data_IF_947035878981
#
_entry.id   IF_947035878981
#
_cell.length_a   1.000
_cell.length_b   1.000
_cell.length_c   1.000
_cell.angle_alpha   90.00
_cell.angle_beta   90.00
_cell.angle_gamma   90.00
#
_symmetry.space_group_name_H-M   'P 1'
#
loop_
_entity.id
_entity.type
_entity.pdbx_description
1 polymer ?
#
# COMPACT_ATOMS: atom_id res chain seq x y z
N UNK A 1 7.96 18.02 -10.67
CA UNK A 1 7.00 17.04 -10.21
C UNK A 1 7.16 16.37 -8.62
N UNK A 2 6.48 16.45 -7.56
CA UNK A 2 7.08 15.86 -6.27
C UNK A 2 5.86 14.75 -6.56
N UNK A 3 6.72 13.21 -5.88
CA UNK A 3 5.82 11.97 -6.08
C UNK A 3 5.18 12.25 -4.80
N UNK A 4 4.41 11.57 -4.07
CA UNK A 4 3.66 11.27 -3.12
C UNK A 4 3.51 9.76 -3.15
N UNK A 5 4.35 9.22 -2.07
CA UNK A 5 3.48 7.73 -1.42
C UNK A 5 2.58 8.60 0.37
N UNK A 6 1.08 7.59 -0.38
CA UNK A 6 0.25 7.62 0.64
C UNK A 6 -0.04 6.99 1.53
N UNK A 7 -0.32 7.42 2.73
CA UNK A 7 -0.18 6.10 3.97
C UNK A 7 -2.08 5.33 4.13
N UNK A 8 -1.89 4.59 3.50
CA UNK A 8 -3.16 3.44 3.68
C UNK A 8 -3.26 2.78 4.90
N UNK A 9 -4.93 2.68 5.83
CA UNK A 9 -4.32 2.11 6.61
C UNK A 9 -5.99 0.92 6.99
N UNK A 10 -5.86 0.22 6.87
CA UNK A 10 -7.23 -0.71 7.57
C UNK A 10 -8.00 -0.45 8.28
N UNK A 11 -9.40 -0.17 8.25
CA UNK A 11 -10.14 0.08 9.06
C UNK A 11 -10.29 -1.20 10.13
N UNK A 12 -10.25 -2.25 9.84
CA UNK A 12 -10.05 -2.91 10.69
C UNK A 12 -8.89 -3.79 11.63
N UNK A 13 -7.90 -2.57 11.66
CA UNK A 13 -6.93 -2.36 12.95
C UNK A 13 -7.59 -1.12 13.77
N UNK A 14 -7.66 -1.68 14.80
CA UNK A 14 -8.25 -0.34 16.32
C UNK A 14 -6.72 0.70 15.81
N UNK A 15 -7.96 1.45 16.52
CA UNK A 15 -6.89 2.99 16.84
C UNK A 15 -5.53 3.67 17.57
N UNK A 16 -4.73 2.18 17.21
CA UNK A 16 -3.76 2.43 17.39
C UNK A 16 -2.91 2.55 16.12
N UNK A 17 -3.52 2.90 14.89
CA UNK A 17 -2.90 3.13 14.03
C UNK A 17 -2.17 4.99 14.03
N UNK A 18 -1.05 5.20 14.23
CA UNK A 18 -0.65 5.73 14.64
C UNK A 18 -0.93 7.42 13.36
N UNK A 19 -0.64 6.54 12.00
CA UNK A 19 -1.01 8.06 10.82
C UNK A 19 -1.66 7.15 9.46
N UNK A 20 -2.39 8.11 8.89
CA UNK A 20 -3.03 7.41 7.15
C UNK A 20 -4.39 7.54 6.98
N UNK A 21 -5.00 7.41 6.58
CA UNK A 21 -6.51 7.57 5.95
C UNK A 21 -6.95 5.91 5.28
N UNK A 22 -7.97 5.26 5.86
CA UNK A 22 -8.66 4.21 5.05
C UNK A 22 -9.00 4.20 3.91
N UNK A 23 -8.49 3.60 2.96
CA UNK A 23 -8.86 3.62 1.58
C UNK A 23 -10.46 3.70 1.32
N UNK A 24 -11.29 2.94 2.34
CA UNK A 24 -12.61 3.49 2.38
C UNK A 24 -13.57 4.90 3.03
N UNK A 25 -12.74 4.87 3.29
CA UNK A 25 -13.05 6.72 3.92
C UNK A 25 -13.32 8.13 2.73
N UNK A 26 -14.88 8.67 2.64
CA UNK A 26 -14.68 9.80 1.64
C UNK A 26 -13.30 10.75 1.79
N UNK A 27 -12.98 11.09 2.75
CA UNK A 27 -11.43 12.22 2.84
C UNK A 27 -10.30 11.27 2.13
N UNK A 28 -10.34 9.57 2.06
CA UNK A 28 -9.50 9.33 1.18
C UNK A 28 -9.50 9.75 -0.39
N UNK A 29 -10.75 9.86 -1.32
CA UNK A 29 -11.07 9.87 -1.65
C UNK A 29 -11.07 11.44 -2.35
N UNK A 30 -11.34 12.29 -1.25
CA UNK A 30 -11.28 13.91 -1.89
C UNK A 30 -9.81 14.04 -1.95
N UNK A 31 -8.62 13.56 -0.70
CA UNK A 31 -7.32 13.58 -0.91
C UNK A 31 -6.83 13.53 -2.46
N UNK A 32 -7.49 12.02 -3.10
CA UNK A 32 -7.19 11.70 -4.08
C UNK A 32 -7.47 13.15 -5.36
N UNK A 33 -8.68 13.64 -5.56
CA UNK A 33 -8.84 14.45 -6.69
C UNK A 33 -8.14 15.73 -6.40
N UNK A 34 -7.73 16.16 -4.99
CA UNK A 34 -6.68 16.87 -5.05
C UNK A 34 -5.49 17.13 -5.45
N UNK A 35 -5.04 15.83 -5.29
CA UNK A 35 -3.29 15.69 -5.52
C UNK A 35 -3.75 15.17 -7.06
N UNK A 36 -4.41 14.59 -7.67
CA UNK A 36 -4.69 14.35 -9.41
C UNK A 36 -4.90 16.06 -9.90
N UNK A 37 -5.69 16.70 -9.33
CA UNK A 37 -6.06 17.66 -9.80
C UNK A 37 -4.96 18.92 -9.71
N UNK A 38 -3.70 18.18 -9.33
CA UNK A 38 -2.76 19.50 -9.10
C UNK A 38 -1.36 19.00 -10.72
N UNK A 39 -0.93 19.82 -10.62
CA UNK A 39 0.29 19.33 -12.06
C UNK A 39 1.63 19.88 -10.96
N UNK A 40 1.71 20.18 -10.23
CA UNK A 40 2.51 20.22 -9.12
C UNK A 40 3.04 18.57 -8.71
N UNK A 41 2.08 17.30 -8.77
CA UNK A 41 2.09 16.67 -7.78
C UNK A 41 1.68 15.33 -8.63
N UNK A 42 2.39 13.79 -8.93
CA UNK A 42 1.73 13.19 -8.88
C UNK A 42 2.20 11.61 -8.31
N UNK A 43 0.95 11.05 -8.02
CA UNK A 43 1.06 9.34 -7.07
C UNK A 43 1.62 9.04 -7.94
N UNK A 44 2.82 8.21 -6.26
CA UNK A 44 3.74 7.08 -6.88
C UNK A 44 3.17 5.81 -6.32
N UNK A 45 2.44 6.03 -5.32
CA UNK A 45 1.98 4.72 -4.71
C UNK A 45 1.06 4.99 -3.47
N UNK A 46 1.24 3.93 -2.75
CA UNK A 46 0.85 3.29 -1.56
C UNK A 46 1.38 2.63 -0.03
N UNK A 47 1.90 3.04 0.54
CA UNK A 47 2.29 2.42 1.90
C UNK A 47 1.13 2.48 2.89
N UNK A 48 1.40 0.87 3.85
CA UNK A 48 0.94 0.86 4.72
C UNK A 48 1.24 0.21 5.92
N UNK A 49 1.96 0.45 7.02
CA UNK A 49 2.53 -0.08 8.38
C UNK A 49 1.40 -0.24 9.25
N UNK A 50 1.78 -2.12 9.68
CA UNK A 50 0.58 -2.36 10.67
C UNK A 50 2.27 -2.40 12.12
N UNK A 51 1.93 -1.19 12.67
CA UNK A 51 2.54 -1.05 14.12
C UNK A 51 2.33 -1.97 14.96
N UNK A 52 1.29 -2.31 14.96
CA UNK A 52 0.85 -3.43 16.00
C UNK A 52 1.42 -4.79 15.72
N UNK A 53 2.02 -4.65 14.51
CA UNK A 53 2.91 -6.35 14.29
C UNK A 53 4.30 -6.31 15.53
N UNK A 54 4.39 -5.60 15.96
CA UNK A 54 5.64 -5.85 16.54
C UNK A 54 5.24 -5.94 17.74
N UNK A 55 4.02 -6.31 18.46
CA UNK A 55 3.20 -7.34 19.17
C UNK A 55 2.95 -8.32 19.39
N UNK A 56 3.75 -8.94 17.97
CA UNK A 56 2.97 -10.30 17.21
C UNK A 56 3.86 -11.42 17.92
N UNK A 57 3.15 -12.63 18.48
CA UNK A 57 3.41 -13.73 19.55
C UNK A 57 3.68 -14.74 18.49
N UNK A 58 3.49 -15.01 17.14
CA UNK A 58 3.67 -15.92 16.50
C UNK A 58 3.95 -15.24 15.01
N UNK A 59 4.30 -16.46 13.63
CA UNK A 59 4.38 -16.08 12.29
C UNK A 59 3.07 -15.86 11.64
N UNK A 60 2.08 -16.66 12.40
CA UNK A 60 0.40 -16.49 12.07
C UNK A 60 0.03 -15.35 12.48
N UNK A 61 0.26 -14.67 13.28
CA UNK A 61 -0.49 -13.42 13.35
C UNK A 61 0.17 -12.22 12.24
N UNK A 62 1.53 -12.31 12.56
CA UNK A 62 2.50 -11.92 11.45
C UNK A 62 1.74 -11.68 10.42
N UNK A 63 2.14 -13.05 9.60
CA UNK A 63 1.15 -13.26 8.60
C UNK A 63 -0.34 -12.29 8.50
N UNK A 64 -1.13 -12.57 9.22
CA UNK A 64 -2.47 -11.82 8.70
C UNK A 64 -2.06 -10.40 9.00
N UNK A 65 -1.09 -9.89 9.67
CA UNK A 65 -1.13 -8.24 9.71
C UNK A 65 -0.44 -7.82 8.63
N UNK A 66 0.60 -9.08 7.55
CA UNK A 66 1.15 -8.56 6.56
C UNK A 66 -0.04 -8.46 5.36
N UNK A 67 -1.08 -9.55 5.68
CA UNK A 67 -1.89 -9.61 4.31
C UNK A 67 -3.32 -8.44 4.54
N UNK A 68 -3.36 -7.69 5.72
CA UNK A 68 -4.37 -6.66 6.03
C UNK A 68 -3.19 -5.20 5.23
N UNK A 69 -2.01 -5.61 5.32
CA UNK A 69 -1.14 -4.12 5.16
C UNK A 69 -1.52 -4.18 3.72
N UNK A 70 -1.35 -5.37 2.38
CA UNK A 70 -1.62 -5.93 1.22
C UNK A 70 -2.85 -5.57 0.87
N UNK A 71 -3.57 -6.16 1.79
CA UNK A 71 -5.26 -5.68 1.19
C UNK A 71 -5.11 -4.09 1.59
N UNK A 72 -5.00 -3.28 2.29
CA UNK A 72 -5.71 -1.88 2.43
C UNK A 72 -4.33 -1.35 1.01
N UNK A 73 -3.20 -1.59 0.73
CA UNK A 73 -2.56 -0.77 -0.53
C UNK A 73 -2.72 -1.03 -1.76
N UNK A 74 -3.51 -2.45 -2.04
CA UNK A 74 -3.97 -3.12 -3.17
C UNK A 74 -5.44 -2.03 -3.25
N UNK A 75 -6.45 -1.69 -2.42
CA UNK A 75 -7.58 -1.64 -2.26
C UNK A 75 -7.51 0.07 -2.65
N UNK A 76 -6.42 0.57 -2.11
CA UNK A 76 -6.08 2.02 -2.55
C UNK A 76 -5.86 2.48 -3.91
N UNK A 77 -4.75 1.48 -4.50
CA UNK A 77 -4.05 1.59 -5.49
C UNK A 77 -5.86 1.13 -6.82
N UNK A 78 -6.59 0.26 -6.19
CA UNK A 78 -7.87 0.14 -6.76
C UNK A 78 -9.27 1.31 -6.99
N UNK A 79 -9.14 2.13 -5.46
CA UNK A 79 -10.25 3.58 -6.02
C UNK A 79 -8.99 4.21 -6.25
N UNK A 80 -8.36 5.06 -6.45
CA UNK A 80 -6.99 5.66 -7.22
C UNK A 80 -7.37 5.54 -8.81
N UNK A 81 -7.22 4.30 -9.03
CA UNK A 81 -7.27 3.91 -10.49
C UNK A 81 -8.58 4.23 -11.39
N UNK A 82 -9.35 4.13 -9.85
CA UNK A 82 -11.02 4.87 -10.55
C UNK A 82 -11.78 5.75 -10.61
N UNK A 83 -10.80 6.46 -9.72
CA UNK A 83 -10.71 8.41 -9.83
C UNK A 83 -9.90 8.60 -10.84
N UNK A 84 -8.95 8.56 -11.36
CA UNK A 84 -8.32 8.44 -12.51
C UNK A 84 -9.04 8.37 -13.87
N UNK A 85 -9.61 7.27 -13.65
CA UNK A 85 -10.69 7.19 -15.11
C UNK A 85 -11.83 7.85 -15.14
N UNK A 86 -12.27 8.85 -13.92
CA UNK A 86 -13.26 9.24 -13.78
C UNK A 86 -13.07 10.87 -14.28
N UNK A 87 -11.83 11.20 -13.74
CA UNK A 87 -11.26 12.42 -13.96
C UNK A 87 -10.77 12.64 -15.38
N UNK A 88 -10.47 11.79 -15.83
CA UNK A 88 -9.74 11.37 -17.70
C UNK A 88 -8.39 11.76 -17.13
N UNK A 89 -7.54 11.69 -16.27
CA UNK A 89 -6.21 12.07 -16.30
C UNK A 89 -5.50 11.28 -16.41
N UNK A 90 -5.20 10.31 -17.55
CA UNK A 90 -4.24 9.69 -17.27
C UNK A 90 -2.91 9.65 -17.97
N UNK A 91 -2.93 10.35 -18.13
CA UNK A 91 -1.45 11.17 -18.66
C UNK A 91 0.15 11.32 -17.64
N UNK A 92 -0.33 11.67 -16.40
CA UNK A 92 0.93 12.35 -15.53
C UNK A 92 0.92 11.07 -14.11
N UNK A 93 0.85 10.19 -14.08
CA UNK A 93 0.76 9.16 -12.78
C UNK A 93 1.67 7.93 -13.50
N UNK A 94 2.07 7.80 -12.41
CA UNK A 94 2.85 6.62 -12.66
C UNK A 94 2.07 5.06 -12.35
N UNK A 95 1.59 4.39 -13.33
CA UNK A 95 1.07 3.53 -13.53
C UNK A 95 1.81 2.23 -13.60
N UNK A 96 2.28 0.99 -13.28
CA UNK A 96 1.46 0.77 -12.14
C UNK A 96 2.03 1.29 -10.76
N UNK A 97 1.01 1.65 -9.58
CA UNK A 97 1.85 2.33 -8.59
C UNK A 97 2.37 1.44 -7.16
N UNK A 98 3.68 1.75 -6.76
CA UNK A 98 3.92 1.00 -5.91
C UNK A 98 3.34 0.94 -4.86
N UNK A 99 3.06 -0.46 -4.14
CA UNK A 99 2.62 -0.75 -3.11
C UNK A 99 3.51 -1.06 -2.39
N UNK A 100 3.70 -0.09 -1.13
CA UNK A 100 5.10 -0.33 0.15
C UNK A 100 4.29 -0.99 1.24
N UNK A 101 4.43 -1.92 1.99
CA UNK A 101 3.39 -3.01 3.11
C UNK A 101 5.25 -3.14 3.96
N UNK A 102 4.82 -3.30 5.21
CA UNK A 102 6.04 -4.30 5.91
C UNK A 102 6.26 -3.25 7.34
N UNK A 103 6.29 -3.99 8.05
CA UNK A 103 7.51 -3.93 9.06
C UNK A 103 8.36 -5.23 9.37
N UNK A 104 9.42 -5.04 10.35
CA UNK A 104 10.07 -6.34 10.48
C UNK A 104 9.16 -7.22 10.94
N UNK A 105 8.32 -7.58 11.73
CA UNK A 105 7.76 -8.95 12.14
C UNK A 105 7.14 -9.45 10.84
N UNK A 106 6.27 -8.72 9.92
CA UNK A 106 5.49 -8.91 8.79
C UNK A 106 6.73 -9.11 7.47
N UNK A 107 7.81 -8.67 7.41
CA UNK A 107 8.63 -8.63 6.55
C UNK A 107 9.12 -9.95 6.70
N UNK A 108 9.18 -10.54 8.03
CA UNK A 108 9.88 -11.79 8.09
C UNK A 108 8.74 -13.15 8.09
N UNK A 109 7.67 -12.31 7.90
CA UNK A 109 6.55 -13.64 8.07
C UNK A 109 6.40 -14.06 6.48
N UNK A 110 6.72 -13.28 5.31
CA UNK A 110 6.51 -13.19 4.05
C UNK A 110 7.13 -14.24 3.61
N UNK A 111 6.58 -15.81 3.26
CA UNK A 111 6.59 -16.78 2.72
C UNK A 111 6.77 -16.91 1.09
N UNK A 112 7.63 -17.67 0.54
CA UNK A 112 7.63 -17.73 -1.13
C UNK A 112 5.61 -17.89 -1.82
N UNK A 113 5.15 -19.05 -0.84
CA UNK A 113 3.71 -19.11 -1.19
C UNK A 113 2.68 -17.98 -0.73
N UNK A 114 2.74 -17.15 0.32
CA UNK A 114 1.90 -16.18 0.69
C UNK A 114 2.07 -15.05 -0.52
N UNK A 115 3.66 -14.63 -0.88
CA UNK A 115 3.89 -13.80 -1.95
C UNK A 115 2.95 -14.20 -3.41
N UNK A 116 3.40 -15.32 -3.58
CA UNK A 116 2.56 -15.78 -5.44
C UNK A 116 0.62 -15.78 -4.61
N UNK A 117 0.62 -16.12 -4.13
CA UNK A 117 -1.21 -16.25 -4.27
C UNK A 117 -1.24 -14.36 -4.14
N UNK A 118 -0.37 -13.41 -2.90
CA UNK A 118 -1.08 -12.29 -3.31
C UNK A 118 -0.46 -11.61 -4.33
N UNK A 119 0.65 -11.98 -5.01
CA UNK A 119 0.85 -11.15 -6.03
C UNK A 119 -0.02 -10.90 -7.47
N UNK A 120 -0.77 -11.99 -7.32
CA UNK A 120 -1.59 -12.62 -8.37
C UNK A 120 -2.91 -11.61 -8.68
N UNK A 121 -3.49 -10.85 -7.29
CA UNK A 121 -4.32 -9.74 -7.19
C UNK A 121 -3.82 -8.23 -7.40
N UNK A 122 -2.37 -8.29 -6.99
CA UNK A 122 -2.32 -6.71 -6.78
C UNK A 122 -2.47 -5.87 -8.00
N UNK A 123 -3.00 -4.67 -7.74
CA UNK A 123 -3.01 -3.86 -8.76
C UNK A 123 -1.59 -2.92 -9.05
N UNK A 124 -0.41 -3.02 -8.27
CA UNK A 124 1.00 -2.70 -8.52
C UNK A 124 2.17 -3.25 -8.31
N UNK A 125 3.13 -2.70 -8.10
CA UNK A 125 4.45 -3.49 -7.85
C UNK A 125 4.63 -3.35 -6.16
N UNK A 126 4.92 -4.32 -6.22
CA UNK A 126 5.22 -4.93 -4.47
C UNK A 126 6.41 -4.67 -3.91
N UNK A 127 6.54 -3.21 -2.62
CA UNK A 127 7.97 -2.95 -2.02
C UNK A 127 7.23 -3.77 -0.82
N UNK A 128 7.80 -4.42 0.19
CA UNK A 128 8.64 -4.77 1.28
C UNK A 128 9.45 -4.71 2.17
N UNK A 129 9.25 -3.39 3.36
CA UNK A 129 10.27 -2.96 4.06
C UNK A 129 10.56 -3.71 5.14
N UNK A 130 11.88 -3.85 5.64
CA UNK A 130 12.36 -4.95 6.79
C UNK A 130 13.44 -3.89 7.60
N UNK A 131 13.28 -3.57 8.78
CA UNK A 131 14.09 -3.22 9.55
C UNK A 131 14.76 -1.71 9.08
N UNK A 132 15.86 -1.47 9.89
CA UNK A 132 16.52 -0.32 9.55
C UNK A 132 17.86 -0.43 8.22
N UNK A 133 17.14 0.08 7.96
CA UNK A 133 17.82 -0.38 6.23
C UNK A 133 17.01 -0.74 5.14
N UNK A 134 16.63 -0.36 4.47
CA UNK A 134 15.38 -0.99 3.19
C UNK A 134 16.11 -1.78 2.38
N UNK A 135 15.85 -2.70 2.81
CA UNK A 135 16.35 -4.18 1.72
C UNK A 135 15.02 -4.00 1.04
N UNK A 136 14.60 -2.92 -0.43
CA UNK A 136 13.53 -2.99 -1.19
C UNK A 136 13.64 -4.42 -2.05
N UNK A 137 13.23 -5.05 -1.91
CA UNK A 137 12.42 -6.38 -2.72
C UNK A 137 11.41 -5.78 -3.91
N UNK A 138 12.31 -5.12 -4.93
CA UNK A 138 11.12 -5.35 -6.02
C UNK A 138 10.70 -6.57 -6.56
N UNK A 139 9.40 -7.01 -6.53
CA UNK A 139 8.89 -8.20 -7.10
C UNK A 139 8.87 -7.93 -8.66
N UNK A 140 9.29 -7.66 -9.36
CA UNK A 140 8.46 -7.72 -10.60
C UNK A 140 7.40 -8.69 -11.15
N UNK A 141 6.77 -8.13 -11.38
CA UNK A 141 5.52 -9.11 -11.91
C UNK A 141 5.96 -9.45 -13.32
N UNK A 142 6.25 -10.02 -14.18
CA UNK A 142 6.18 -10.63 -14.99
C UNK A 142 4.78 -10.26 -15.30
N UNK A 143 4.64 -9.32 -17.01
CA UNK A 143 3.46 -9.54 -17.38
C UNK A 143 3.30 -10.40 -18.40
#
# INVERSE_FOLDING_TARGET
MRQSLLHAVDPSFDARSRAGLSPKHQVFRELLEVILASPATSIYGFYCHAGQSYASTSLDEASQFLSAELKAVNDAAEIAMSVIARMNTVSSHNIPFVLSVGSTPTAHAATPETKANLLSSLRGKLEIHAGVGSVSFAVMNPG
#
